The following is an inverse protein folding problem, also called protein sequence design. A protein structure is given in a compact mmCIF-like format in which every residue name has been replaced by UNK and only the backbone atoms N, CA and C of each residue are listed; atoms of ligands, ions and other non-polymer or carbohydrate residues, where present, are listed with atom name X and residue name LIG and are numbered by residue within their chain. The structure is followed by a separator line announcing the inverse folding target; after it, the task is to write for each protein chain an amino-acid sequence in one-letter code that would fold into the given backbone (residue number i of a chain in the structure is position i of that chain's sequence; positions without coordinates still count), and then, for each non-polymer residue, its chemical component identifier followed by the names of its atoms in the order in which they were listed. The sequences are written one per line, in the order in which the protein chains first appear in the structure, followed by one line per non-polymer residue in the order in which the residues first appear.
data_IF_280479963283
#
_entry.id   IF_280479963283
#
_cell.length_a   1.000
_cell.length_b   1.000
_cell.length_c   1.000
_cell.angle_alpha   90.00
_cell.angle_beta   90.00
_cell.angle_gamma   90.00
#
_symmetry.space_group_name_H-M   'P 1'
#
loop_
_entity.id
_entity.type
_entity.pdbx_description
1 polymer ?
#
# COMPACT_ATOMS: atom_id res chain seq x y z
N UNK A 1 2.61 -4.69 2.84
CA UNK A 1 3.28 -4.27 3.54
C UNK A 1 3.90 -4.09 5.00
N UNK A 2 4.62 -3.85 5.43
CA UNK A 2 5.10 -3.76 6.64
C UNK A 2 4.99 -2.55 7.95
N UNK A 3 4.46 -2.96 9.09
CA UNK A 3 4.44 -1.59 10.04
C UNK A 3 5.35 -1.66 10.80
N UNK A 4 6.60 -2.54 11.94
CA UNK A 4 7.51 -2.73 11.91
C UNK A 4 8.83 -2.61 11.59
N UNK A 5 9.14 -3.90 10.79
CA UNK A 5 10.28 -4.27 10.34
C UNK A 5 10.36 -4.23 8.59
N UNK A 6 10.93 -3.36 8.10
CA UNK A 6 10.90 -3.64 6.71
C UNK A 6 11.90 -4.45 6.35
N UNK A 7 12.87 -5.53 6.97
CA UNK A 7 13.74 -6.31 6.87
C UNK A 7 12.77 -7.93 6.33
N UNK A 8 12.09 -7.68 7.04
CA UNK A 8 11.03 -9.04 7.33
C UNK A 8 10.26 -9.22 6.10
N UNK A 9 10.09 -7.87 5.30
CA UNK A 9 9.16 -7.91 4.21
C UNK A 9 10.06 -7.78 3.17
N UNK A 10 11.16 -6.90 3.06
CA UNK A 10 12.22 -7.28 1.95
C UNK A 10 12.29 -8.89 1.69
N UNK A 11 12.41 -10.13 2.79
CA UNK A 11 13.42 -11.32 2.90
C UNK A 11 11.81 -11.93 1.96
N UNK A 12 10.99 -12.13 2.40
CA UNK A 12 9.73 -12.36 2.01
C UNK A 12 9.50 -12.45 0.66
N UNK A 13 9.06 -11.12 0.18
CA UNK A 13 8.87 -11.15 -1.04
C UNK A 13 9.95 -10.63 -2.12
N UNK A 14 11.00 -10.57 -1.76
CA UNK A 14 12.22 -10.00 -2.34
C UNK A 14 12.70 -8.88 -3.10
N UNK A 15 11.74 -7.72 -2.53
CA UNK A 15 12.16 -6.06 -2.92
C UNK A 15 13.17 -5.86 -2.36
N UNK A 16 13.69 -5.75 -4.05
CA UNK A 16 15.29 -4.49 -3.78
C UNK A 16 14.49 -3.04 -3.53
N UNK A 17 15.68 -2.57 -2.96
CA UNK A 17 15.54 -1.13 -2.39
C UNK A 17 14.91 -0.02 -1.97
N UNK A 18 14.33 0.87 -1.45
CA UNK A 18 13.64 1.50 -0.61
C UNK A 18 12.37 0.77 -0.16
N UNK A 19 12.39 0.33 0.96
CA UNK A 19 10.82 0.02 1.31
C UNK A 19 9.62 0.78 2.17
N UNK A 20 10.07 2.09 2.49
CA UNK A 20 9.44 3.02 2.57
C UNK A 20 7.59 3.67 2.16
N UNK A 21 8.04 3.15 0.62
CA UNK A 21 6.93 3.42 0.12
C UNK A 21 5.47 2.30 0.72
N UNK A 22 6.24 1.22 1.15
CA UNK A 22 4.93 -0.12 1.67
C UNK A 22 4.98 0.18 3.28
N UNK A 23 5.68 1.03 3.84
CA UNK A 23 4.98 1.32 5.44
C UNK A 23 3.79 1.12 5.48
N UNK A 24 3.09 0.87 6.12
CA UNK A 24 1.88 1.03 6.89
C UNK A 24 1.40 2.56 7.38
N UNK A 25 0.38 3.24 7.03
CA UNK A 25 0.13 4.03 7.47
C UNK A 25 -1.67 4.02 7.70
N UNK A 26 -2.50 4.72 8.32
CA UNK A 26 -3.69 4.78 8.47
C UNK A 26 -4.02 5.88 7.26
N UNK A 27 -5.07 5.70 7.13
CA UNK A 27 -6.07 6.72 6.02
C UNK A 27 -7.33 6.59 6.42
N UNK A 28 -7.48 7.67 6.19
CA UNK A 28 -8.80 8.19 6.32
C UNK A 28 -10.01 7.89 5.08
N UNK A 29 -10.75 7.41 4.78
CA UNK A 29 -11.85 7.18 3.84
C UNK A 29 -12.68 8.28 3.62
N UNK A 30 -13.17 9.22 4.35
CA UNK A 30 -13.73 10.47 4.47
C UNK A 30 -12.64 11.21 5.30
N UNK A 31 -11.97 11.98 4.15
CA UNK A 31 -10.97 13.10 5.01
C UNK A 31 -11.19 13.90 6.01
N UNK A 32 -10.58 14.34 6.99
CA UNK A 32 -10.74 15.08 8.19
C UNK A 32 -11.52 16.70 7.58
N UNK A 33 -10.70 17.37 6.45
CA UNK A 33 -11.27 18.70 6.23
C UNK A 33 -12.54 18.62 5.79
N UNK A 34 -12.86 16.90 5.44
CA UNK A 34 -14.38 17.04 4.87
C UNK A 34 -15.31 16.36 6.12
N UNK A 35 -15.29 16.61 7.35
CA UNK A 35 -15.37 16.15 8.37
C UNK A 35 -15.55 14.65 8.43
N UNK A 36 -14.37 14.24 8.33
CA UNK A 36 -13.93 12.89 8.48
C UNK A 36 -13.65 12.56 10.25
N UNK A 37 -14.13 12.16 10.95
CA UNK A 37 -13.66 11.54 12.34
C UNK A 37 -12.39 10.16 12.89
N UNK A 38 -12.06 10.16 13.15
CA UNK A 38 -10.91 8.88 14.21
C UNK A 38 -11.59 8.03 14.03
N UNK A 39 -12.72 7.29 13.83
CA UNK A 39 -13.43 6.04 14.17
C UNK A 39 -12.95 5.24 13.28
N UNK A 40 -13.20 3.84 13.94
CA UNK A 40 -12.34 2.43 13.16
C UNK A 40 -13.22 2.21 11.23
N UNK A 41 -14.07 2.96 11.72
CA UNK A 41 -14.90 2.50 10.27
C UNK A 41 -14.55 3.43 9.34
N UNK A 42 -14.12 4.83 9.97
CA UNK A 42 -13.28 5.78 9.12
C UNK A 42 -12.02 5.28 9.08
N UNK A 43 -11.36 4.49 9.16
CA UNK A 43 -10.08 4.41 9.07
C UNK A 43 -9.89 3.12 8.44
N UNK A 44 -8.36 3.12 7.88
CA UNK A 44 -7.87 2.00 6.48
C UNK A 44 -6.57 1.60 6.87
N UNK A 45 -5.73 0.85 7.00
CA UNK A 45 -4.63 0.49 6.60
C UNK A 45 -4.28 0.69 5.17
N UNK A 46 -3.31 1.62 4.79
CA UNK A 46 -2.95 1.58 3.22
C UNK A 46 -1.48 2.05 3.15
N UNK A 47 -0.42 1.87 2.50
CA UNK A 47 0.72 1.96 2.02
C UNK A 47 1.15 3.46 2.05
N UNK A 48 2.24 3.92 2.44
CA UNK A 48 2.55 5.15 2.28
C UNK A 48 2.50 6.08 1.39
N UNK A 49 2.70 5.23 0.08
CA UNK A 49 2.80 5.61 -1.09
C UNK A 49 1.05 5.90 -2.17
N UNK A 50 0.22 4.79 -1.31
CA UNK A 50 -1.17 4.63 -1.69
C UNK A 50 -1.95 5.69 -0.79
N UNK A 51 -1.71 6.17 -0.08
CA UNK A 51 -2.25 6.76 0.94
C UNK A 51 -1.77 8.19 0.42
N UNK A 52 -0.44 8.67 0.09
CA UNK A 52 0.36 10.03 -0.47
C UNK A 52 -0.08 10.36 -2.08
N UNK A 53 -0.74 9.27 -2.79
CA UNK A 53 -1.16 9.62 -3.99
C UNK A 53 -2.23 9.72 -3.72
N UNK A 54 -3.25 9.13 -2.76
CA UNK A 54 -4.52 9.51 -3.22
C UNK A 54 -4.62 10.99 -2.85
N UNK A 55 -4.36 11.64 -1.42
CA UNK A 55 -4.02 12.84 -1.17
C UNK A 55 -3.62 14.30 -1.89
N UNK A 56 -2.78 13.25 -3.06
CA UNK A 56 -2.11 14.58 -4.24
C UNK A 56 -3.22 14.50 -5.61
N UNK A 57 -3.92 13.49 -5.23
CA UNK A 57 -5.09 13.36 -6.60
C UNK A 57 -6.28 15.02 -6.32
N UNK A 58 -6.33 14.99 -7.74
CA UNK A 58 -7.22 16.42 -8.33
C UNK A 58 -8.26 16.36 -7.76
N UNK A 59 -8.89 14.85 -8.40
CA UNK A 59 -10.37 14.99 -7.89
C UNK A 59 -10.14 13.93 -6.31
N UNK A 60 -10.83 14.25 -5.63
CA UNK A 60 -11.19 13.12 -4.28
C UNK A 60 -11.99 11.91 -5.16
N UNK A 61 -11.18 10.83 -5.36
CA UNK A 61 -11.79 9.46 -5.15
C UNK A 61 -13.09 9.27 -4.18
N UNK A 62 -13.88 8.52 -4.28
CA UNK A 62 -14.75 7.77 -3.09
C UNK A 62 -13.55 6.27 -3.14
N UNK A 63 -13.62 5.78 -1.79
CA UNK A 63 -13.14 4.90 -1.99
C UNK A 63 -13.02 3.49 -2.85
N UNK A 64 -13.77 3.19 -3.30
CA UNK A 64 -14.13 2.19 -4.18
C UNK A 64 -13.70 2.78 -5.51
N UNK A 65 -13.99 3.99 -5.74
CA UNK A 65 -13.25 4.02 -7.58
C UNK A 65 -11.79 4.34 -7.51
N UNK A 66 -11.28 4.76 -6.06
CA UNK A 66 -9.57 4.75 -5.70
C UNK A 66 -9.12 3.48 -5.85
N UNK A 67 -9.83 2.27 -5.18
CA UNK A 67 -9.63 1.10 -4.86
C UNK A 67 -9.56 0.60 -6.70
N UNK A 68 -10.78 0.52 -7.59
CA UNK A 68 -10.26 0.56 -8.91
C UNK A 68 -9.11 0.79 -10.07
N UNK A 69 -9.16 2.25 -9.27
CA UNK A 69 -8.21 2.49 -10.06
C UNK A 69 -6.59 2.35 -9.83
N UNK A 70 -6.45 2.04 -8.20
CA UNK A 70 -5.05 1.15 -8.10
C UNK A 70 -5.39 -0.27 -8.81
N UNK A 71 -6.02 -0.64 -8.48
CA UNK A 71 -6.01 -2.60 -9.04
C UNK A 71 -6.09 -2.27 -10.92
N UNK A 72 -6.54 -1.10 -11.55
CA UNK A 72 -6.56 -0.83 -12.79
C UNK A 72 -4.94 -1.13 -13.54
N UNK A 73 -4.37 0.39 -12.47
CA UNK A 73 -3.12 0.81 -12.73
C UNK A 73 -1.86 -0.47 -12.54
N UNK A 74 -2.16 -1.58 -11.11
CA UNK A 74 -1.44 -2.27 -10.96
C UNK A 74 -2.10 -3.65 -11.67
N UNK A 75 -2.45 -4.20 -12.42
CA UNK A 75 -3.11 -4.96 -13.41
C UNK A 75 -1.90 -4.33 -14.92
N UNK A 76 -2.04 -3.12 -15.11
CA UNK A 76 -1.34 -2.64 -16.45
C UNK A 76 0.22 -2.55 -15.95
N UNK A 77 0.73 -2.69 -14.81
CA UNK A 77 2.04 -2.95 -14.54
C UNK A 77 2.61 -0.82 -14.32
N UNK A 78 1.98 -0.02 -14.16
CA UNK A 78 2.16 1.27 -13.83
C UNK A 78 1.69 2.02 -12.58
N UNK A 79 1.66 1.30 -11.25
CA UNK A 79 1.11 1.80 -9.87
C UNK A 79 2.50 2.09 -9.17
N UNK A 80 3.29 0.84 -9.57
CA UNK A 80 4.99 1.00 -9.05
C UNK A 80 5.82 1.01 -9.84
N UNK A 81 6.73 1.38 -9.71
CA UNK A 81 8.15 1.33 -10.88
C UNK A 81 8.36 -0.34 -10.76
N UNK A 82 8.94 -0.19 -11.97
CA UNK A 82 9.22 -1.94 -12.65
C UNK A 82 10.07 -3.00 -11.93
N UNK A 83 10.68 -2.20 -11.14
CA UNK A 83 11.79 -2.91 -9.92
C UNK A 83 10.51 -3.95 -8.81
N UNK A 84 9.45 -3.34 -8.32
CA UNK A 84 8.20 -3.71 -7.63
C UNK A 84 7.49 -4.38 -8.18
N UNK A 85 7.34 -4.66 -9.71
CA UNK A 85 6.55 -5.48 -10.44
C UNK A 85 6.74 -6.99 -10.84
N UNK A 86 7.92 -7.62 -10.23
CA UNK A 86 7.91 -8.82 -10.23
C UNK A 86 7.90 -10.09 -8.63
N UNK A 87 7.80 -9.25 -7.79
CA UNK A 87 7.06 -9.77 -6.44
C UNK A 87 5.90 -10.50 -6.58
N UNK A 88 5.13 -9.91 -7.38
CA UNK A 88 3.72 -10.54 -8.09
C UNK A 88 3.63 -11.79 -8.29
N UNK A 89 4.40 -12.50 -8.45
CA UNK A 89 4.69 -13.81 -9.13
C UNK A 89 4.88 -14.77 -8.71
N UNK A 90 5.77 -14.70 -7.52
CA UNK A 90 7.00 -15.36 -6.51
C UNK A 90 5.86 -15.51 -5.37
N UNK A 91 5.21 -16.98 -4.87
CA UNK A 91 4.93 -17.26 -3.63
C UNK A 91 5.54 -16.57 -2.67
N UNK A 92 4.65 -16.35 -1.30
CA UNK A 92 6.38 -15.55 -0.49
C UNK A 92 7.03 -17.58 -0.45
N UNK A 93 8.58 -16.95 -0.08
CA UNK A 93 8.70 -18.54 0.45
C UNK A 93 8.97 -18.39 2.13
N UNK A 94 8.09 -20.09 2.24
CA UNK A 94 7.72 -19.68 3.80
C UNK A 94 8.97 -19.47 4.67
N UNK A 95 9.29 -18.41 5.13
CA UNK A 95 10.08 -18.58 6.24
C UNK A 95 9.92 -19.50 7.18
N UNK A 96 10.81 -20.53 7.53
CA UNK A 96 11.16 -21.98 8.32
C UNK A 96 11.59 -20.56 9.19
N UNK A 97 10.52 -21.53 10.19
CA UNK A 97 10.65 -21.50 11.51
C UNK A 97 11.91 -21.87 12.23
N UNK A 98 13.13 -21.11 12.91
CA UNK A 98 14.16 -22.34 13.10
C UNK A 98 13.61 -22.41 14.37
N UNK A 99 14.19 -23.36 15.05
CA UNK A 99 14.08 -24.32 16.16
C UNK A 99 14.25 -23.53 17.56
#
# INVERSE_FOLDING_TARGET
MWDRDPTEFSERYSIPGSLNRFRCTVEHLKPRMNGGDDRCDNLVAACQFCNQTRHRMRKTLSPAEYQRHVRKRTAAGRWHPPLYHHCRNRSPRRLSKGD
#
